data_IF_788270019096
#
_entry.id   IF_788270019096
#
_cell.length_a   1.000
_cell.length_b   1.000
_cell.length_c   1.000
_cell.angle_alpha   90.00
_cell.angle_beta   90.00
_cell.angle_gamma   90.00
#
_symmetry.space_group_name_H-M   'P 1'
#
loop_
_entity.id
_entity.type
_entity.pdbx_description
1 polymer ?
#
# COMPACT_ATOMS: atom_id res chain seq x y z
N UNK A 1 -11.46 -23.34 4.38
CA UNK A 1 -11.56 -21.94 3.66
C UNK A 1 -11.86 -22.51 2.31
N UNK A 2 -12.76 -22.14 1.77
CA UNK A 2 -13.06 -22.27 0.32
C UNK A 2 -12.59 -21.58 -0.93
N UNK A 3 -11.35 -21.04 -0.71
CA UNK A 3 -10.74 -19.60 -1.85
C UNK A 3 -9.88 -20.51 -2.09
N UNK A 4 -9.37 -20.44 -3.42
CA UNK A 4 -8.67 -20.99 -4.00
C UNK A 4 -7.64 -20.63 -3.65
N UNK A 5 -7.17 -19.42 -3.30
CA UNK A 5 -5.40 -18.67 -2.54
C UNK A 5 -5.60 -18.00 -1.47
N UNK A 6 -5.90 -18.64 -0.87
CA UNK A 6 -6.17 -18.12 0.65
C UNK A 6 -5.23 -16.98 1.03
N UNK A 7 -5.11 -16.04 1.40
CA UNK A 7 -4.63 -15.66 2.55
C UNK A 7 -4.87 -14.93 3.62
N UNK A 8 -4.22 -14.96 4.58
CA UNK A 8 -4.56 -14.53 6.07
C UNK A 8 -4.02 -13.14 6.07
N UNK A 9 -4.40 -12.04 6.50
CA UNK A 9 -3.72 -10.57 6.57
C UNK A 9 -3.83 -10.11 8.49
N UNK A 10 -2.92 -10.10 8.94
CA UNK A 10 -2.56 -10.05 10.34
C UNK A 10 -1.89 -8.82 10.68
N UNK A 11 -2.35 -8.33 11.84
CA UNK A 11 -0.71 -7.22 12.04
C UNK A 11 -1.23 -6.63 13.70
N UNK A 12 -0.37 -5.66 13.78
CA UNK A 12 -0.36 -5.13 15.17
C UNK A 12 0.32 -3.38 14.71
N UNK A 13 -0.18 -2.96 16.12
CA UNK A 13 0.07 -1.02 15.89
C UNK A 13 1.95 -1.08 16.54
N UNK A 14 2.66 -0.77 15.62
CA UNK A 14 4.14 -0.71 16.06
C UNK A 14 4.71 0.69 16.19
N UNK A 15 3.90 1.72 16.06
CA UNK A 15 4.77 3.44 16.64
C UNK A 15 4.27 3.46 17.85
N UNK A 16 5.02 4.55 18.35
CA UNK A 16 4.84 4.75 19.89
C UNK A 16 3.62 5.28 20.78
N UNK A 17 2.81 5.39 20.00
CA UNK A 17 1.21 6.48 20.28
C UNK A 17 0.23 4.34 20.08
N UNK A 18 0.41 4.10 19.55
CA UNK A 18 0.16 2.55 19.21
C UNK A 18 0.58 1.68 20.58
N UNK A 19 1.52 1.90 20.68
CA UNK A 19 2.46 1.27 21.86
C UNK A 19 1.82 1.34 23.33
N UNK A 20 2.02 2.58 23.39
CA UNK A 20 2.17 3.29 24.89
C UNK A 20 0.66 3.56 25.03
N UNK A 21 0.05 4.29 24.17
CA UNK A 21 -1.53 5.04 24.48
C UNK A 21 -2.55 3.77 24.32
N UNK A 22 -2.88 3.24 22.85
CA UNK A 22 -3.88 2.58 22.13
C UNK A 22 -3.51 1.29 22.81
N UNK A 23 -2.28 0.36 22.90
CA UNK A 23 -2.41 -1.10 23.37
C UNK A 23 -1.89 -1.13 24.68
N UNK A 24 -1.49 -0.30 24.97
CA UNK A 24 -0.83 -0.50 26.64
C UNK A 24 0.28 -1.46 27.23
N UNK A 25 1.58 -1.33 25.82
CA UNK A 25 1.76 -2.37 26.30
C UNK A 25 3.25 -2.15 25.79
N UNK A 26 4.09 -3.03 25.72
CA UNK A 26 6.11 -2.82 26.14
C UNK A 26 6.30 -3.34 23.98
N UNK A 27 7.63 -2.83 23.62
CA UNK A 27 7.86 -3.37 22.34
C UNK A 27 8.17 -4.63 22.30
N UNK A 28 8.60 -5.19 23.43
CA UNK A 28 8.83 -6.88 23.40
C UNK A 28 8.01 -7.62 23.36
N UNK A 29 6.12 -7.08 23.85
CA UNK A 29 5.24 -7.89 24.27
C UNK A 29 4.48 -7.59 22.46
N UNK A 30 5.38 -6.49 21.71
CA UNK A 30 4.30 -6.57 20.52
C UNK A 30 5.48 -7.56 19.13
N UNK A 31 6.54 -7.51 19.58
CA UNK A 31 7.30 -8.69 18.98
C UNK A 31 7.12 -10.20 19.20
N UNK A 32 6.48 -10.55 20.20
CA UNK A 32 6.00 -11.72 21.02
C UNK A 32 4.41 -11.87 19.92
N UNK A 33 3.87 -10.82 20.54
CA UNK A 33 2.43 -11.33 19.72
C UNK A 33 2.70 -10.88 18.25
N UNK A 34 3.43 -10.26 18.18
CA UNK A 34 3.54 -10.39 16.16
C UNK A 34 4.08 -11.72 15.71
N UNK A 35 5.18 -12.63 16.58
CA UNK A 35 5.48 -13.57 16.75
C UNK A 35 4.46 -15.04 16.57
N UNK A 36 4.17 -14.48 17.30
CA UNK A 36 2.43 -15.56 17.92
C UNK A 36 1.27 -15.55 17.10
N UNK A 37 0.93 -14.64 16.46
CA UNK A 37 0.00 -14.49 15.34
C UNK A 37 0.20 -14.71 14.13
N UNK A 38 1.28 -14.11 13.36
CA UNK A 38 1.56 -15.29 12.56
C UNK A 38 2.18 -16.67 12.28
N UNK A 39 2.87 -17.22 13.47
CA UNK A 39 2.80 -18.45 13.28
C UNK A 39 1.41 -18.85 13.58
N UNK A 40 0.02 -18.59 14.50
CA UNK A 40 -1.08 -19.56 14.64
C UNK A 40 -1.82 -19.18 13.15
N UNK A 41 -1.60 -18.08 12.13
CA UNK A 41 -1.79 -17.36 11.26
C UNK A 41 -1.27 -19.18 9.96
N UNK A 42 -0.27 -19.09 10.24
CA UNK A 42 0.42 -20.49 9.37
C UNK A 42 -0.19 -21.55 9.45
N UNK A 43 -0.98 -22.19 10.61
CA UNK A 43 -1.65 -23.41 10.41
C UNK A 43 -2.51 -23.32 9.65
N UNK A 44 -3.02 -22.30 9.22
CA UNK A 44 -4.36 -22.53 8.17
C UNK A 44 -4.35 -21.93 6.65
N UNK A 45 -2.68 -21.51 6.46
CA UNK A 45 -2.55 -21.25 4.89
C UNK A 45 -0.78 -20.79 5.26
N UNK A 46 -0.68 -21.30 3.83
CA UNK A 46 0.81 -20.84 3.50
C UNK A 46 0.77 -19.82 3.12
N UNK A 47 0.28 -18.56 2.46
CA UNK A 47 0.18 -17.01 2.35
C UNK A 47 -0.01 -16.52 3.91
N UNK A 48 0.85 -15.72 4.59
CA UNK A 48 0.43 -14.60 5.36
C UNK A 48 0.89 -13.73 5.10
N UNK A 49 0.15 -12.32 5.16
CA UNK A 49 0.38 -10.84 5.12
C UNK A 49 0.57 -10.40 6.64
N UNK A 50 1.61 -9.82 6.81
CA UNK A 50 1.91 -9.14 8.14
C UNK A 50 1.79 -7.63 8.39
N UNK A 51 1.07 -6.58 8.44
CA UNK A 51 0.62 -5.34 8.64
C UNK A 51 1.01 -4.88 9.76
N UNK A 52 2.44 -4.00 9.57
CA UNK A 52 2.84 -2.99 10.61
C UNK A 52 1.91 -1.46 10.95
N UNK A 53 0.68 -1.39 11.66
CA UNK A 53 -0.20 -0.88 11.37
C UNK A 53 0.70 0.69 12.16
N UNK A 54 0.58 1.67 11.58
CA UNK A 54 0.54 3.12 11.80
C UNK A 54 2.69 2.84 11.48
N UNK A 55 3.11 2.50 10.43
CA UNK A 55 4.46 2.06 10.33
C UNK A 55 5.27 3.35 9.88
N UNK A 56 4.11 4.03 9.93
CA UNK A 56 4.44 5.22 8.62
C UNK A 56 5.20 6.74 9.96
N UNK A 57 4.50 6.11 11.14
CA UNK A 57 5.41 7.19 12.64
C UNK A 57 5.69 6.38 13.31
N UNK A 58 6.33 5.09 12.59
CA UNK A 58 7.32 3.72 13.79
C UNK A 58 8.75 4.47 14.01
N UNK A 59 9.53 4.23 15.17
CA UNK A 59 10.98 4.28 15.11
C UNK A 59 11.45 2.81 14.25
N UNK A 60 12.61 3.59 13.06
CA UNK A 60 12.95 2.89 12.19
C UNK A 60 13.26 1.81 12.68
N UNK A 61 14.23 1.43 13.55
CA UNK A 61 15.11 0.40 14.07
C UNK A 61 14.25 -0.74 15.02
N UNK A 62 13.32 -0.16 15.44
CA UNK A 62 11.90 -1.09 15.68
C UNK A 62 11.05 -1.45 14.81
N UNK A 63 10.66 -0.97 13.53
CA UNK A 63 9.98 -1.23 12.69
C UNK A 63 10.76 -2.38 12.19
N UNK A 64 12.19 -2.27 11.64
CA UNK A 64 12.51 -3.41 11.42
C UNK A 64 12.89 -4.55 11.91
N UNK A 65 12.64 -4.72 13.31
CA UNK A 65 13.13 -5.56 14.35
C UNK A 65 11.79 -6.57 14.16
N UNK A 66 10.09 -5.56 14.13
CA UNK A 66 8.66 -6.37 14.01
C UNK A 66 9.49 -7.15 12.49
N UNK A 67 9.61 -5.85 11.68
CA UNK A 67 8.98 -6.83 10.18
C UNK A 67 10.06 -8.23 10.18
N UNK A 68 11.28 -8.11 10.68
CA UNK A 68 11.99 -9.49 10.36
C UNK A 68 11.64 -10.78 11.13
N UNK A 69 10.50 -10.42 12.57
CA UNK A 69 10.25 -11.29 13.53
C UNK A 69 9.08 -11.90 12.51
N UNK A 70 8.16 -10.64 11.75
CA UNK A 70 7.13 -11.31 11.35
C UNK A 70 7.36 -12.38 10.04
N UNK A 71 8.88 -12.23 9.04
CA UNK A 71 9.33 -13.20 8.48
C UNK A 71 9.47 -14.33 9.10
N UNK A 72 10.65 -14.19 10.20
CA UNK A 72 11.04 -15.14 10.68
C UNK A 72 9.92 -16.32 11.40
N UNK A 73 8.49 -15.87 11.46
CA UNK A 73 7.73 -16.62 12.28
C UNK A 73 6.84 -16.96 10.96
N UNK A 74 7.32 -16.78 9.66
CA UNK A 74 6.50 -17.38 8.28
C UNK A 74 5.72 -16.64 7.22
N UNK A 75 5.38 -15.07 7.47
CA UNK A 75 4.98 -14.01 7.06
C UNK A 75 5.87 -14.07 5.58
N UNK A 76 4.71 -14.13 4.32
CA UNK A 76 5.15 -14.41 3.27
C UNK A 76 5.30 -13.13 2.53
N UNK A 77 4.73 -11.79 2.77
CA UNK A 77 4.52 -10.64 2.50
C UNK A 77 4.25 -9.89 3.74
N UNK A 78 5.11 -8.74 4.32
CA UNK A 78 5.01 -7.53 5.10
C UNK A 78 4.62 -6.29 4.49
N UNK A 79 3.62 -5.36 4.97
CA UNK A 79 3.00 -4.32 4.86
C UNK A 79 3.26 -3.40 5.42
N UNK A 80 3.37 -2.14 5.22
CA UNK A 80 4.29 -0.93 5.55
C UNK A 80 3.27 -0.13 5.35
N UNK A 81 1.73 0.27 6.28
CA UNK A 81 1.29 1.26 6.01
C UNK A 81 1.77 2.78 6.47
N UNK A 82 1.10 3.74 5.59
CA UNK A 82 0.84 5.09 5.70
C UNK A 82 -0.26 5.29 6.61
N UNK A 83 -0.50 4.86 7.42
CA UNK A 83 -2.09 5.17 8.10
C UNK A 83 -2.70 5.87 8.59
N UNK A 84 -1.94 7.33 8.80
CA UNK A 84 -2.34 8.43 8.50
C UNK A 84 -2.32 9.23 7.68
N UNK A 85 -1.87 9.13 6.55
CA UNK A 85 -2.08 9.56 5.11
C UNK A 85 -1.58 10.92 5.22
N UNK A 86 -0.13 10.93 6.05
CA UNK A 86 0.38 12.35 5.89
C UNK A 86 2.10 12.52 5.39
N UNK A 87 2.50 11.61 5.52
CA UNK A 87 3.83 11.07 4.90
C UNK A 87 4.49 12.19 3.63
N UNK A 88 5.23 12.51 3.69
CA UNK A 88 5.90 13.09 2.32
C UNK A 88 6.65 11.51 1.38
N UNK A 89 6.41 11.56 -0.11
CA UNK A 89 6.82 10.52 -0.63
C UNK A 89 8.35 10.16 -0.41
N UNK A 90 9.15 11.23 -0.32
CA UNK A 90 10.33 11.42 0.03
C UNK A 90 10.98 10.71 1.66
N UNK A 91 9.78 10.71 2.51
CA UNK A 91 10.10 10.37 3.80
C UNK A 91 9.46 9.15 3.83
N UNK A 92 8.67 8.53 2.60
CA UNK A 92 8.14 7.07 2.91
C UNK A 92 8.92 6.30 2.58
N UNK A 93 9.64 6.79 1.04
CA UNK A 93 10.43 6.25 -0.01
C UNK A 93 11.82 5.79 1.07
N UNK A 94 12.63 6.49 1.98
CA UNK A 94 13.66 6.47 2.71
C UNK A 94 13.37 5.08 4.03
N UNK A 95 11.97 5.21 4.27
CA UNK A 95 11.54 4.30 5.14
C UNK A 95 11.66 2.93 4.48
N UNK A 96 10.90 2.56 3.43
CA UNK A 96 11.00 1.71 2.46
C UNK A 96 12.65 0.73 2.16
N UNK A 97 13.06 1.92 1.72
CA UNK A 97 14.70 1.65 1.67
C UNK A 97 15.45 1.35 2.47
N UNK A 98 15.37 2.07 4.05
CA UNK A 98 15.89 1.19 4.88
C UNK A 98 15.91 -0.27 5.38
N UNK A 99 14.25 -0.31 5.66
CA UNK A 99 13.76 -1.34 5.84
C UNK A 99 14.61 -2.66 4.65
N UNK A 100 14.48 -2.21 3.39
CA UNK A 100 14.92 -3.63 2.15
C UNK A 100 16.55 -3.43 2.70
N UNK A 101 17.41 -2.48 3.30
CA UNK A 101 19.13 -2.58 3.51
C UNK A 101 19.14 -3.11 5.24
N UNK A 102 18.29 -2.97 6.31
CA UNK A 102 18.23 -3.81 7.43
C UNK A 102 17.42 -4.60 8.11
N UNK A 103 16.79 -5.09 7.54
CA UNK A 103 15.83 -6.34 7.27
C UNK A 103 16.40 -7.45 7.07
N UNK A 104 17.53 -8.75 7.91
CA UNK A 104 18.26 -9.61 7.54
C UNK A 104 17.44 -10.74 6.88
N UNK A 105 16.46 -10.87 6.54
CA UNK A 105 15.63 -12.37 5.62
C UNK A 105 14.75 -11.04 5.07
N UNK A 106 14.59 -10.15 4.34
CA UNK A 106 13.78 -9.20 3.44
C UNK A 106 13.86 -10.54 2.27
N UNK A 107 14.68 -11.09 1.95
CA UNK A 107 14.42 -11.82 0.66
C UNK A 107 13.32 -13.04 0.55
N UNK A 108 13.11 -13.28 1.92
CA UNK A 108 12.31 -14.12 2.10
C UNK A 108 10.55 -14.28 1.96
N UNK A 109 10.37 -12.85 2.03
CA UNK A 109 9.36 -11.88 1.96
C UNK A 109 8.86 -10.53 0.96
N UNK A 110 8.00 -10.64 0.34
CA UNK A 110 7.77 -9.26 -0.23
C UNK A 110 7.17 -8.37 0.63
N UNK A 111 7.89 -6.88 0.56
CA UNK A 111 7.41 -5.76 0.60
C UNK A 111 6.57 -5.23 0.04
N UNK A 112 5.28 -4.98 1.03
CA UNK A 112 4.09 -4.31 0.74
C UNK A 112 3.85 -3.22 1.08
N UNK A 113 3.43 -1.99 0.52
CA UNK A 113 3.12 -0.66 0.76
C UNK A 113 1.35 -0.55 0.92
N UNK A 114 0.87 0.80 1.94
CA UNK A 114 -0.62 0.58 1.82
C UNK A 114 -0.20 2.43 2.30
N UNK A 115 -1.30 3.35 1.91
CA UNK A 115 -0.95 4.41 1.96
C UNK A 115 -2.56 4.86 1.92
N UNK A 116 -2.61 5.73 3.03
CA UNK A 116 -3.60 6.86 2.76
C UNK A 116 -3.84 8.17 1.66
N UNK A 117 -4.54 8.67 1.80
CA UNK A 117 -4.97 9.91 0.72
C UNK A 117 -5.10 11.35 1.78
N UNK A 118 -4.91 11.19 2.63
CA UNK A 118 -5.73 12.71 3.78
C UNK A 118 -4.93 13.92 3.14
N UNK A 119 -3.62 14.00 2.87
CA UNK A 119 -3.11 14.61 2.26
C UNK A 119 -2.98 14.51 0.87
N UNK A 120 -3.57 14.00 0.06
CA UNK A 120 -3.60 13.89 -1.31
C UNK A 120 -2.32 13.15 -2.06
N UNK A 121 -1.64 12.32 -1.49
CA UNK A 121 -0.30 12.02 -2.23
C UNK A 121 -0.31 10.28 -2.16
N UNK A 122 -1.40 9.65 -1.83
CA UNK A 122 -1.21 8.42 -1.74
C UNK A 122 -0.80 7.23 -2.85
N UNK A 123 -0.79 7.94 -3.82
CA UNK A 123 -0.22 7.56 -5.48
C UNK A 123 1.49 7.82 -5.28
N UNK A 124 1.41 9.15 -4.65
CA UNK A 124 2.82 9.60 -5.23
C UNK A 124 3.84 8.46 -3.79
N UNK A 125 3.30 8.24 -2.55
CA UNK A 125 3.82 7.30 -1.25
C UNK A 125 4.01 5.90 -2.35
N UNK A 126 3.20 5.03 -3.01
CA UNK A 126 2.93 4.18 -3.45
C UNK A 126 4.15 4.11 -4.49
N UNK A 127 3.85 4.86 -5.29
CA UNK A 127 5.38 4.42 -6.05
C UNK A 127 6.79 5.37 -6.05
N UNK A 128 6.89 6.20 -4.47
CA UNK A 128 7.98 6.01 -4.03
C UNK A 128 8.25 4.49 -3.36
N UNK A 129 7.40 4.14 -2.65
CA UNK A 129 7.74 2.38 -2.13
C UNK A 129 8.03 1.80 -3.37
N UNK A 130 7.71 1.45 -4.46
CA UNK A 130 8.22 0.79 -5.55
C UNK A 130 9.38 0.94 -5.76
N UNK A 131 9.75 2.37 -6.30
CA UNK A 131 10.75 2.92 -6.55
C UNK A 131 12.61 2.58 -5.23
N UNK A 132 11.63 2.36 -4.49
CA UNK A 132 12.51 1.98 -3.05
C UNK A 132 12.52 -0.12 -2.54
N UNK A 133 11.85 -0.84 -3.30
CA UNK A 133 11.77 -1.78 -3.21
C UNK A 133 10.59 -2.72 -3.17
N UNK A 134 9.89 -1.99 -3.13
CA UNK A 134 8.26 -2.90 -2.67
C UNK A 134 7.92 -3.45 -3.92
N UNK A 135 7.70 -5.02 -3.98
CA UNK A 135 7.11 -5.56 -4.79
C UNK A 135 5.53 -5.99 -4.67
N UNK A 136 4.68 -5.21 -3.95
CA UNK A 136 3.43 -5.04 -3.48
C UNK A 136 2.95 -3.80 -3.40
N UNK A 137 1.71 -3.22 -4.34
CA UNK A 137 0.96 -2.17 -3.65
C UNK A 137 -0.62 -2.58 -3.35
N UNK A 138 -0.54 -2.32 -1.91
CA UNK A 138 -2.86 -2.10 -1.34
C UNK A 138 -3.33 -1.15 -1.93
N UNK A 139 -3.91 -1.27 -2.82
CA UNK A 139 -4.78 -0.04 -3.43
C UNK A 139 -6.53 -0.77 -3.58
N UNK A 140 -7.43 0.64 -4.16
CA UNK A 140 -8.23 0.32 -4.46
C UNK A 140 -9.19 1.24 -5.75
N UNK A 141 -10.15 0.66 -6.45
CA UNK A 141 -10.65 1.04 -7.22
C UNK A 141 -11.04 2.47 -7.08
N UNK A 142 -11.09 3.48 -7.33
CA UNK A 142 -11.45 5.09 -7.22
C UNK A 142 -10.64 5.41 -5.80
N UNK A 143 -9.59 4.85 -5.56
CA UNK A 143 -9.07 5.13 -4.25
C UNK A 143 -10.15 5.43 -3.08
N UNK A 144 -11.05 4.12 -3.14
CA UNK A 144 -12.43 4.31 -2.14
C UNK A 144 -11.33 3.94 -0.82
N UNK A 145 -12.37 4.31 0.09
CA UNK A 145 -10.87 3.95 1.78
C UNK A 145 -11.43 5.00 2.65
N UNK A 146 -11.19 4.64 3.73
CA UNK A 146 -11.43 5.50 5.16
C UNK A 146 -11.18 7.21 5.11
N UNK A 147 -11.41 7.87 5.26
CA UNK A 147 -11.65 9.60 5.43
C UNK A 147 -11.35 10.28 3.91
N UNK A 148 -10.14 10.69 3.62
CA UNK A 148 -9.79 10.67 1.98
C UNK A 148 -9.64 9.40 1.33
N UNK A 149 -9.32 8.16 1.89
CA UNK A 149 -9.20 7.34 0.58
C UNK A 149 -7.97 6.83 0.91
N UNK A 150 -7.70 5.64 -0.50
CA UNK A 150 -6.58 4.97 -0.10
C UNK A 150 -5.63 5.20 -1.48
N UNK A 151 -5.15 4.87 -1.70
CA UNK A 151 -3.92 4.96 -3.23
C UNK A 151 -5.19 4.19 -4.10
N UNK A 152 -5.37 5.32 -5.20
CA UNK A 152 -6.06 4.81 -6.84
C UNK A 152 -5.44 3.89 -7.59
N UNK A 153 -6.19 2.67 -7.48
CA UNK A 153 -5.57 1.56 -7.87
C UNK A 153 -4.92 2.00 -10.15
N UNK A 154 -6.08 2.57 -10.03
CA UNK A 154 -6.11 2.96 -11.59
C UNK A 154 -4.79 4.02 -12.07
N UNK A 155 -4.72 5.11 -11.01
CA UNK A 155 -3.54 5.86 -11.22
C UNK A 155 -2.25 5.28 -11.03
N UNK A 156 -1.70 4.79 -9.88
CA UNK A 156 -0.73 3.55 -9.53
C UNK A 156 -0.20 2.84 -10.68
N UNK A 157 -1.30 1.98 -11.29
CA UNK A 157 -1.13 0.93 -12.37
C UNK A 157 -0.55 1.93 -13.27
N UNK A 158 -1.21 3.01 -13.58
CA UNK A 158 -0.73 3.87 -15.29
C UNK A 158 0.46 4.18 -14.77
N UNK A 159 0.71 4.79 -13.82
CA UNK A 159 1.95 5.14 -13.14
C UNK A 159 3.32 4.42 -13.55
N UNK A 160 3.07 3.03 -12.69
CA UNK A 160 3.84 1.89 -13.36
C UNK A 160 3.68 1.67 -14.89
N UNK A 161 3.02 1.65 -15.62
CA UNK A 161 2.87 1.31 -16.87
C UNK A 161 4.03 2.57 -17.83
N UNK A 162 3.79 3.59 -17.88
CA UNK A 162 4.52 4.85 -18.05
C UNK A 162 5.96 4.72 -18.02
N UNK A 163 6.13 4.42 -16.46
CA UNK A 163 7.62 5.03 -15.66
C UNK A 163 8.10 3.40 -15.53
N UNK A 164 7.38 2.24 -16.01
CA UNK A 164 8.05 0.86 -15.60
C UNK A 164 9.80 0.56 -15.93
N UNK A 165 10.20 1.58 -16.90
CA UNK A 165 11.67 0.98 -16.70
C UNK A 165 12.17 2.34 -15.78
N UNK A 166 11.70 3.13 -14.97
CA UNK A 166 12.15 3.95 -14.14
C UNK A 166 11.89 3.54 -12.55
N UNK A 167 11.14 2.91 -12.64
CA UNK A 167 10.83 2.34 -11.43
C UNK A 167 11.44 1.06 -11.20
N UNK A 168 11.62 -0.05 -12.53
CA UNK A 168 12.29 -1.34 -12.38
C UNK A 168 11.17 -2.07 -12.06
N UNK A 169 9.80 -1.61 -12.43
CA UNK A 169 8.43 -2.66 -12.19
C UNK A 169 7.64 -2.75 -13.27
N UNK A 170 6.48 -3.72 -13.23
CA UNK A 170 5.36 -3.72 -13.92
C UNK A 170 4.41 -4.09 -13.83
N UNK A 171 3.38 -4.50 -14.41
CA UNK A 171 2.13 -4.87 -14.24
C UNK A 171 0.95 -5.38 -15.05
N UNK A 172 0.52 -6.24 -14.99
CA UNK A 172 -0.08 -7.38 -16.11
C UNK A 172 -1.79 -6.58 -16.08
N UNK A 173 -1.79 -5.56 -15.36
CA UNK A 173 -3.30 -5.31 -14.84
C UNK A 173 -3.42 -4.85 -16.35
N UNK A 174 -5.49 -5.12 -16.59
CA UNK A 174 -5.95 -4.94 -17.87
C UNK A 174 -6.66 -3.43 -17.53
N UNK A 175 -5.81 -2.57 -18.07
CA UNK A 175 -5.89 -0.91 -18.21
C UNK A 175 -7.46 -0.75 -18.88
N UNK A 176 -7.72 -1.50 -19.88
CA UNK A 176 -9.04 -1.34 -20.43
C UNK A 176 -10.45 -1.40 -20.04
N UNK A 177 -9.87 -1.66 -18.70
CA UNK A 177 -11.22 -2.00 -17.89
C UNK A 177 -11.24 -1.21 -17.08
N UNK A 178 -10.66 -0.15 -16.86
CA UNK A 178 -10.53 0.68 -15.62
C UNK A 178 -11.88 1.46 -15.75
N UNK A 179 -12.61 2.43 -16.74
CA UNK A 179 -13.37 2.77 -16.97
C UNK A 179 -14.69 2.22 -16.28
N UNK A 180 -14.73 0.90 -16.88
CA UNK A 180 -16.29 -0.03 -16.31
C UNK A 180 -15.90 -0.46 -15.29
N UNK A 181 -14.91 -0.17 -14.88
CA UNK A 181 -14.36 -0.89 -13.32
C UNK A 181 -15.58 0.44 -12.03
N UNK A 182 -14.56 1.81 -12.36
CA UNK A 182 -14.77 2.41 -11.92
C UNK A 182 -16.48 3.28 -11.67
N UNK A 183 -16.82 2.68 -12.75
CA UNK A 183 -18.37 3.05 -13.03
C UNK A 183 -19.32 1.97 -12.22
N UNK A 184 -18.51 0.73 -12.63
CA UNK A 184 -19.42 -0.10 -11.52
C UNK A 184 -19.46 -0.20 -9.68
N UNK A 185 -18.04 -0.01 -9.77
CA UNK A 185 -17.89 0.38 -8.00
C UNK A 185 -18.47 1.90 -7.45
N UNK A 186 -18.85 2.83 -8.17
CA UNK A 186 -19.46 4.02 -8.16
C UNK A 186 -21.05 3.69 -8.38
N UNK A 187 -21.48 3.23 -8.98
CA UNK A 187 -23.07 2.64 -9.15
C UNK A 187 -23.40 1.68 -7.78
N UNK A 188 -22.22 1.01 -7.56
CA UNK A 188 -22.74 -0.30 -5.85
C UNK A 188 -22.34 0.62 -4.91
N UNK A 189 -21.33 1.49 -4.88
CA UNK A 189 -21.25 2.00 -3.45
C UNK A 189 -21.90 3.55 -3.51
N UNK A 190 -22.60 4.26 -4.72
CA UNK A 190 -23.14 5.61 -4.29
C UNK A 190 -22.17 6.50 -4.10
N UNK A 191 -20.75 6.29 -4.03
CA UNK A 191 -19.54 7.08 -4.09
C UNK A 191 -19.19 8.07 -5.51
N UNK A 192 -19.68 8.94 -6.07
CA UNK A 192 -19.48 9.34 -7.14
C UNK A 192 -18.10 9.74 -6.94
N UNK A 193 -17.68 9.41 -8.51
CA UNK A 193 -15.88 9.73 -9.10
C UNK A 193 -16.33 11.31 -9.58
N UNK A 194 -15.12 12.18 -8.88
CA UNK A 194 -15.40 13.68 -9.84
C UNK A 194 -14.91 14.05 -10.98
N UNK A 195 -15.20 14.76 -11.34
CA UNK A 195 -15.57 14.73 -13.14
C UNK A 195 -13.47 14.93 -13.44
N UNK A 196 -13.35 15.55 -12.72
CA UNK A 196 -11.44 15.77 -12.85
C UNK A 196 -10.87 14.66 -11.81
N UNK A 197 -11.40 13.67 -11.80
CA UNK A 197 -10.27 12.18 -11.27
C UNK A 197 -9.78 12.39 -11.82
N UNK A 198 -8.27 11.80 -11.75
CA UNK A 198 -6.94 11.05 -13.00
C UNK A 198 -7.64 9.88 -13.58
N UNK A 199 -7.30 9.51 -14.54
CA UNK A 199 -7.71 8.46 -15.20
C UNK A 199 -9.10 7.99 -15.98
N UNK A 200 -9.91 8.51 -14.79
CA UNK A 200 -11.60 7.51 -15.06
C UNK A 200 -12.32 8.83 -14.85
N UNK A 201 -12.18 10.23 -14.50
CA UNK A 201 -12.93 10.81 -13.99
C UNK A 201 -13.75 11.53 -15.89
N UNK A 202 -14.60 11.59 -15.88
CA UNK A 202 -15.57 12.38 -17.31
C UNK A 202 -14.65 13.35 -17.97
N UNK A 203 -13.47 14.66 -17.16
CA UNK A 203 -12.88 15.12 -18.26
C UNK A 203 -11.51 14.96 -18.39
N UNK A 204 -11.07 13.42 -18.04
CA UNK A 204 -9.99 13.07 -17.74
C UNK A 204 -8.96 12.65 -19.28
N UNK A 205 -10.23 13.40 -20.47
CA UNK A 205 -9.28 12.88 -22.03
C UNK A 205 -10.27 14.65 -22.44
N UNK A 206 -10.69 15.11 -21.81
CA UNK A 206 -11.72 16.64 -22.42
C UNK A 206 -10.74 17.75 -22.06
N UNK A 207 -10.57 18.51 -23.31
CA UNK A 207 -9.82 19.57 -23.66
C UNK A 207 -10.33 20.82 -24.09
N UNK A 208 -10.34 22.18 -23.40
CA UNK A 208 -11.55 23.23 -23.80
C UNK A 208 -10.14 24.48 -24.45
N UNK A 209 -9.21 24.36 -24.01
CA UNK A 209 -8.11 24.97 -24.81
C UNK A 209 -7.75 24.67 -26.62
N UNK A 210 -7.88 25.79 -27.08
CA UNK A 210 -7.10 25.46 -28.80
C UNK A 210 -5.73 24.61 -28.58
N UNK A 211 -5.07 25.28 -27.91
CA UNK A 211 -3.55 24.72 -28.03
C UNK A 211 -3.53 23.71 -27.36
N UNK A 212 -4.39 22.85 -26.87
CA UNK A 212 -4.77 21.63 -26.05
C UNK A 212 -4.82 20.95 -27.45
N UNK A 213 -5.90 21.33 -27.95
CA UNK A 213 -6.91 20.46 -29.37
C UNK A 213 -5.97 20.02 -29.82
N UNK A 214 -4.84 21.55 -30.65
CA UNK A 214 -4.02 20.74 -31.80
C UNK A 214 -3.10 20.11 -31.54
N UNK A 215 -2.82 19.28 -30.02
CA UNK A 215 -1.59 18.44 -29.89
C UNK A 215 -2.44 17.37 -29.98
N UNK A 216 -3.78 16.85 -29.78
CA UNK A 216 -4.53 15.23 -29.57
C UNK A 216 -4.54 15.19 -31.15
N UNK A 217 -2.99 15.06 -31.81
CA UNK A 217 -3.82 14.48 -33.46
C UNK A 217 -2.96 13.05 -33.35
#
# INVERSE_FOLDING_TARGET
AECKRPRIHTGIGVSHSHIYDKLRTTPEKILERTTAAVKYAKKYVNDVEFYAEDAGRADYEFLAKVVEAAIAAGATVVNIPDTTGYSLPDEFGRRIKYLMEHVSNMDKATLSVHCHNDLGMATALSLAGVENGAGQIECTINGLGERAGNTAMEEVVMGIKMHGKELNAHTDINTREFVRASRLVSSITGFIVQPNKAIVGANAFAHSSGIHQDGVI
#
